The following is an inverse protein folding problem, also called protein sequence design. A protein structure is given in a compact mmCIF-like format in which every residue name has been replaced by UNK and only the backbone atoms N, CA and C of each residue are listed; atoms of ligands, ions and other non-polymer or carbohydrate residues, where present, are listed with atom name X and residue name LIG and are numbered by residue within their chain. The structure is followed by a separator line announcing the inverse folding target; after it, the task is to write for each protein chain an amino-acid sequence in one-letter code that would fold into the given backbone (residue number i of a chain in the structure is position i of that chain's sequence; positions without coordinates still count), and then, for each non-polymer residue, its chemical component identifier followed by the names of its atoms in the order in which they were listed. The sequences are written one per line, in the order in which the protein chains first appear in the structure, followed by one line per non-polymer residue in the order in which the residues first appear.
data_IF_459938642025
#
_entry.id   IF_459938642025
#
_cell.length_a   1.000
_cell.length_b   1.000
_cell.length_c   1.000
_cell.angle_alpha   90.00
_cell.angle_beta   90.00
_cell.angle_gamma   90.00
#
_symmetry.space_group_name_H-M   'P 1'
#
loop_
_entity.id
_entity.type
_entity.pdbx_description
1 polymer ?
#
# COMPACT_ATOMS: atom_id res chain seq x y z
N UNK A 1 -5.22 -14.02 7.75
CA UNK A 1 -4.44 -13.21 6.75
C UNK A 1 -3.23 -12.30 7.38
N UNK A 2 -1.97 -12.63 7.22
CA UNK A 2 -1.07 -11.73 7.83
C UNK A 2 -0.77 -10.44 6.43
N UNK A 3 -0.23 -9.71 6.76
CA UNK A 3 -0.04 -8.15 6.86
C UNK A 3 1.33 -7.60 6.75
N UNK A 4 2.07 -7.59 5.66
CA UNK A 4 3.98 -7.02 5.95
C UNK A 4 3.35 -5.69 6.79
N UNK A 5 4.34 -5.10 7.60
CA UNK A 5 3.94 -3.94 8.58
C UNK A 5 3.97 -2.69 7.39
N UNK A 6 4.43 -2.68 5.68
CA UNK A 6 3.77 -1.70 5.17
C UNK A 6 2.43 -1.99 4.60
N UNK A 7 1.83 -3.24 4.74
CA UNK A 7 0.30 -3.29 4.61
C UNK A 7 -0.50 -2.74 5.78
N UNK A 8 0.70 -2.63 7.13
CA UNK A 8 -0.43 -2.29 8.15
C UNK A 8 -0.50 -0.86 7.92
N UNK A 9 0.31 -0.56 7.90
CA UNK A 9 0.92 1.32 7.81
C UNK A 9 -0.40 1.83 6.85
N UNK A 10 -0.19 1.25 5.61
CA UNK A 10 -1.24 2.16 4.32
C UNK A 10 -2.83 1.45 4.88
N UNK A 11 -2.77 0.27 5.02
CA UNK A 11 -4.54 0.31 5.78
C UNK A 11 -4.61 1.15 6.75
N UNK A 12 -3.66 1.56 8.06
CA UNK A 12 -4.36 2.54 9.36
C UNK A 12 -4.28 3.93 8.49
N UNK A 13 -3.88 4.41 7.51
CA UNK A 13 -3.75 5.66 6.85
C UNK A 13 -5.00 5.64 5.79
N UNK A 14 -5.19 4.79 5.11
CA UNK A 14 -6.78 4.58 4.31
C UNK A 14 -7.70 4.97 5.46
N UNK A 15 -7.70 3.86 6.37
CA UNK A 15 -8.61 4.38 8.01
C UNK A 15 -8.72 5.32 8.33
N UNK A 16 -7.68 6.41 8.59
CA UNK A 16 -8.17 7.91 9.12
C UNK A 16 -8.30 8.43 8.00
N UNK A 17 -8.15 8.11 7.02
CA UNK A 17 -9.06 8.77 5.56
C UNK A 17 -10.18 8.96 5.41
N UNK A 18 -10.77 7.67 5.73
CA UNK A 18 -12.13 6.94 5.27
C UNK A 18 -12.02 6.90 3.83
N UNK A 19 -10.92 6.25 3.11
CA UNK A 19 -10.80 5.47 2.03
C UNK A 19 -10.65 4.38 2.13
N UNK A 20 -11.22 3.58 0.84
CA UNK A 20 -11.10 1.97 0.93
C UNK A 20 -9.76 1.92 0.23
N UNK A 21 -9.54 0.63 0.26
CA UNK A 21 -8.32 0.06 -0.58
C UNK A 21 -8.99 -0.30 -2.41
N UNK A 22 -10.09 -0.18 -2.32
CA UNK A 22 -10.78 -0.08 -3.61
C UNK A 22 -10.83 1.33 -4.71
N UNK A 23 -10.38 2.19 -3.44
CA UNK A 23 -10.37 3.83 -4.30
C UNK A 23 -8.79 3.90 -3.82
N UNK A 24 -8.20 3.43 -3.54
CA UNK A 24 -6.36 3.43 -3.54
C UNK A 24 -6.23 2.80 -4.65
N UNK A 25 -6.95 1.68 -5.26
CA UNK A 25 -6.31 0.70 -6.38
C UNK A 25 -6.77 1.41 -7.64
N UNK A 26 -8.53 1.96 -7.77
CA UNK A 26 -8.49 3.11 -9.00
C UNK A 26 -7.88 3.97 -8.87
N UNK A 27 -6.94 4.11 -7.68
CA UNK A 27 -6.14 5.51 -8.13
C UNK A 27 -4.86 5.51 -8.65
N UNK A 28 -4.27 4.19 -8.24
CA UNK A 28 -3.26 3.75 -8.70
C UNK A 28 -2.93 3.05 -10.10
N UNK A 29 -4.40 2.62 -10.73
CA UNK A 29 -4.82 2.19 -11.52
C UNK A 29 -4.62 0.54 -11.90
N UNK A 30 -4.84 0.15 -10.57
CA UNK A 30 -4.26 -1.63 -10.31
C UNK A 30 -5.75 -2.23 -9.88
N UNK A 31 -5.86 -3.75 -10.26
CA UNK A 31 -6.89 -4.40 -9.44
C UNK A 31 -6.46 -4.22 -7.88
N UNK A 32 -7.62 -4.70 -7.73
CA UNK A 32 -7.71 -4.46 -5.44
C UNK A 32 -6.62 -5.92 -5.10
N UNK A 33 -6.92 -7.34 -5.87
CA UNK A 33 -6.17 -8.44 -5.66
C UNK A 33 -4.73 -7.76 -5.71
N UNK A 34 -4.27 -7.20 -6.93
CA UNK A 34 -2.62 -6.74 -6.92
C UNK A 34 -2.16 -5.83 -5.73
N UNK A 35 -3.24 -5.01 -5.42
CA UNK A 35 -2.65 -4.36 -4.42
C UNK A 35 -2.54 -5.02 -3.10
N UNK A 36 -3.02 -6.00 -2.83
CA UNK A 36 -3.49 -6.88 -1.37
C UNK A 36 -2.47 -7.65 -1.53
N UNK A 37 -1.69 -8.14 -2.70
CA UNK A 37 -1.00 -8.52 -2.63
C UNK A 37 0.59 -8.00 -2.31
N UNK A 38 0.40 -6.98 -2.69
CA UNK A 38 1.78 -6.26 -2.50
C UNK A 38 1.77 -6.03 -1.04
N UNK A 39 0.85 -5.63 -0.39
CA UNK A 39 0.48 -5.35 1.12
C UNK A 39 0.26 -6.35 1.88
N UNK A 40 0.51 -7.72 1.40
CA UNK A 40 0.77 -8.47 2.20
C UNK A 40 2.60 -9.34 1.75
N UNK A 41 2.91 -8.83 1.17
CA UNK A 41 4.44 -8.30 1.11
C UNK A 41 5.05 -9.57 0.06
N UNK A 42 3.85 -10.30 -0.43
CA UNK A 42 3.56 -11.78 -1.22
C UNK A 42 4.91 -10.59 -2.90
N UNK A 43 5.04 -9.74 -3.36
CA UNK A 43 5.30 -9.23 -4.27
C UNK A 43 6.31 -8.13 -3.62
N UNK A 44 7.55 -8.11 -4.10
CA UNK A 44 8.53 -7.20 -3.87
C UNK A 44 8.40 -5.60 -4.42
N UNK A 45 7.66 -5.45 -5.60
CA UNK A 45 6.51 -4.39 -5.68
C UNK A 45 7.92 -2.97 -5.27
N UNK A 46 8.40 -2.75 -5.84
CA UNK A 46 8.95 -1.59 -5.27
C UNK A 46 8.61 -0.13 -6.11
N UNK A 47 8.41 -0.20 -7.56
CA UNK A 47 7.68 0.75 -8.17
C UNK A 47 6.39 1.24 -7.33
N UNK A 48 5.35 0.21 -7.59
CA UNK A 48 4.23 0.05 -6.97
C UNK A 48 3.94 0.77 -5.50
N UNK A 49 4.91 0.13 -4.62
CA UNK A 49 5.03 1.13 -3.25
C UNK A 49 5.54 2.27 -3.20
N UNK A 50 5.89 2.16 -3.86
CA UNK A 50 6.60 4.04 -4.17
C UNK A 50 5.46 5.03 -4.41
N UNK A 51 4.49 4.53 -5.58
CA UNK A 51 3.24 4.86 -6.19
C UNK A 51 2.84 4.94 -5.04
N UNK A 52 2.35 4.28 -4.24
CA UNK A 52 0.89 4.10 -2.76
C UNK A 52 1.48 5.06 -2.17
N UNK A 53 3.02 5.40 -1.38
CA UNK A 53 3.40 6.48 -0.51
C UNK A 53 3.64 7.81 -1.00
N UNK A 54 3.60 7.83 -2.26
CA UNK A 54 3.02 9.32 -3.38
C UNK A 54 1.76 9.47 -3.15
N UNK A 55 0.87 8.67 -3.76
CA UNK A 55 -0.51 9.22 -3.44
C UNK A 55 -0.76 9.08 -2.20
N UNK A 56 -0.51 8.23 -1.13
CA UNK A 56 -0.54 8.80 0.21
C UNK A 56 0.19 9.57 0.95
N UNK A 57 1.23 10.25 0.24
CA UNK A 57 1.74 11.48 1.13
C UNK A 57 2.41 10.83 2.36
N UNK A 58 2.70 9.43 1.80
CA UNK A 58 3.30 8.67 3.53
C UNK A 58 5.02 8.94 3.53
N UNK A 59 6.01 9.44 4.55
CA UNK A 59 7.09 9.02 4.44
C UNK A 59 7.20 7.97 4.96
N UNK A 60 7.86 7.12 4.61
CA UNK A 60 8.32 5.94 4.97
C UNK A 60 10.20 5.88 5.09
N UNK A 61 10.41 5.46 6.31
CA UNK A 61 12.38 5.19 5.92
C UNK A 61 12.37 3.72 5.19
N UNK A 62 13.28 4.20 4.50
CA UNK A 62 13.95 3.12 3.66
C UNK A 62 14.10 1.41 4.31
N UNK A 63 13.92 1.46 5.56
CA UNK A 63 13.94 0.25 6.02
C UNK A 63 12.89 -0.68 6.03
N UNK A 64 11.79 -0.23 5.84
CA UNK A 64 10.47 -0.85 5.07
C UNK A 64 10.46 -1.10 4.06
N UNK A 65 11.74 -0.97 2.87
CA UNK A 65 11.19 -1.15 1.56
C UNK A 65 12.47 -2.41 1.14
N UNK A 66 13.16 -3.07 2.13
CA UNK A 66 13.90 -3.91 2.06
C UNK A 66 13.06 -5.45 1.62
#
# INVERSE_FOLDING_TARGET
MKYSNFGIEVRKVLLERDLTLTSLASELKISVSYLSDILKGSRKGKKQKVRIIEVLGLEMCEEDLK
#
